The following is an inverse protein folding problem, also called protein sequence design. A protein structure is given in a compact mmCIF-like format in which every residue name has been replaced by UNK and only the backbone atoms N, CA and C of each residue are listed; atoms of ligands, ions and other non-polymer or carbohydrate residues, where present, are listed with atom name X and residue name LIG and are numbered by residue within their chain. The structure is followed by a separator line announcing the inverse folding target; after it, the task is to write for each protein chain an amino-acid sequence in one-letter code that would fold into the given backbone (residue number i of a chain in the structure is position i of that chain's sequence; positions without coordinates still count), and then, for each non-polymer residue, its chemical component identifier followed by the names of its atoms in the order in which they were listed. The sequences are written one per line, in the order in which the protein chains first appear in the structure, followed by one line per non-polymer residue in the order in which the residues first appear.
data_IF_611800097212
#
_entry.id   IF_611800097212
#
_cell.length_a   1.000
_cell.length_b   1.000
_cell.length_c   1.000
_cell.angle_alpha   90.00
_cell.angle_beta   90.00
_cell.angle_gamma   90.00
#
_symmetry.space_group_name_H-M   'P 1'
#
loop_
_entity.id
_entity.type
_entity.pdbx_description
1 polymer ?
#
# COMPACT_ATOMS: atom_id res chain seq x y z
N UNK A 1 5.91 6.34 18.25
CA UNK A 1 5.08 5.39 17.47
C UNK A 1 5.61 6.07 15.87
N UNK A 2 5.67 7.16 15.26
CA UNK A 2 6.13 7.17 13.78
C UNK A 2 7.54 6.84 13.30
N UNK A 3 8.58 7.06 13.95
CA UNK A 3 9.60 7.25 13.99
C UNK A 3 10.00 5.04 14.32
N UNK A 4 9.20 4.79 14.95
CA UNK A 4 9.21 3.15 15.09
C UNK A 4 8.45 2.35 14.42
N UNK A 5 7.41 2.62 13.77
CA UNK A 5 7.13 2.09 12.49
C UNK A 5 7.77 2.39 11.44
N UNK A 6 8.26 3.49 11.43
CA UNK A 6 9.47 3.69 10.09
C UNK A 6 10.77 2.82 10.02
N UNK A 7 10.97 2.89 11.40
CA UNK A 7 12.33 1.94 11.62
C UNK A 7 12.23 -0.06 11.52
N UNK A 8 11.07 -0.04 11.94
CA UNK A 8 10.86 -1.42 11.82
C UNK A 8 9.98 -1.79 10.23
N UNK A 9 9.42 -0.92 9.37
CA UNK A 9 9.18 -1.22 8.15
C UNK A 9 10.97 -1.18 7.48
N UNK A 10 11.08 0.17 7.31
CA UNK A 10 12.58 -0.12 6.62
C UNK A 10 13.23 -1.60 6.82
N UNK A 11 13.71 -2.00 8.74
CA UNK A 11 14.22 -3.24 8.66
C UNK A 11 13.57 -4.39 7.91
N UNK A 12 12.40 -4.45 8.06
CA UNK A 12 11.86 -5.55 7.50
C UNK A 12 11.95 -5.40 5.67
N UNK A 13 11.67 -4.05 4.50
CA UNK A 13 12.26 -3.96 3.67
C UNK A 13 13.51 -4.40 3.07
N UNK A 14 14.11 -4.33 4.39
CA UNK A 14 15.70 -4.17 3.54
C UNK A 14 15.92 -6.04 3.81
N UNK A 15 15.10 -6.54 5.06
CA UNK A 15 15.74 -8.01 5.17
C UNK A 15 15.09 -8.86 3.94
N UNK A 16 13.65 -8.53 3.46
CA UNK A 16 13.19 -8.99 2.05
C UNK A 16 13.78 -8.75 0.96
N UNK A 17 14.04 -7.34 0.65
CA UNK A 17 15.00 -7.02 -0.58
C UNK A 17 16.33 -7.50 -0.33
N UNK A 18 17.40 -8.07 0.48
CA UNK A 18 18.56 -8.83 0.52
C UNK A 18 18.19 -10.15 -0.11
N UNK A 19 16.91 -10.79 0.14
CA UNK A 19 16.46 -12.55 -0.23
C UNK A 19 15.87 -11.78 -1.60
N UNK A 20 16.57 -10.34 -2.72
CA UNK A 20 15.93 -10.19 -3.89
C UNK A 20 14.34 -10.77 -4.33
N UNK A 21 13.62 -10.25 -2.84
CA UNK A 21 11.88 -10.44 -2.83
C UNK A 21 11.58 -9.13 -2.85
N UNK A 22 10.47 -8.28 -3.54
CA UNK A 22 10.27 -7.05 -3.53
C UNK A 22 8.76 -7.31 -3.31
N UNK A 23 7.97 -6.27 -2.12
CA UNK A 23 6.71 -6.86 -1.66
C UNK A 23 5.52 -5.99 -2.65
N UNK A 24 5.66 -5.45 -3.33
CA UNK A 24 5.14 -5.00 -4.94
C UNK A 24 3.46 -4.64 -4.62
N UNK A 25 2.74 -4.73 -3.46
CA UNK A 25 1.74 -4.49 -2.84
C UNK A 25 1.87 -4.00 -1.22
N UNK A 26 3.15 -3.01 -0.97
CA UNK A 26 2.99 -2.41 0.37
C UNK A 26 1.46 -1.45 0.26
N UNK A 27 0.66 -1.59 1.02
CA UNK A 27 -0.71 -0.71 1.95
C UNK A 27 -0.68 -1.15 3.16
N UNK A 28 -1.28 -0.11 3.61
CA UNK A 28 -1.48 0.05 5.53
C UNK A 28 -2.51 -1.05 5.89
N UNK A 29 -3.35 -1.82 4.53
CA UNK A 29 -3.82 -2.95 5.23
C UNK A 29 -2.62 -4.41 4.68
N UNK A 30 -1.65 -4.01 4.61
CA UNK A 30 -1.03 -5.09 4.45
C UNK A 30 0.65 -5.03 5.86
N UNK A 31 0.03 -4.06 6.64
CA UNK A 31 1.01 -3.74 8.04
C UNK A 31 0.27 -4.43 8.71
N UNK A 32 0.36 -5.31 9.65
CA UNK A 32 0.07 -5.92 10.64
C UNK A 32 0.54 -5.10 12.21
N UNK A 33 -0.19 -4.79 13.23
CA UNK A 33 -0.15 -4.06 14.35
C UNK A 33 -0.77 -5.56 15.31
N UNK A 34 0.80 -5.40 16.09
CA UNK A 34 0.80 -7.02 17.01
C UNK A 34 0.95 -6.65 18.10
N UNK A 35 1.12 -5.77 18.46
CA UNK A 35 1.00 -4.76 19.84
C UNK A 35 1.40 -3.54 20.46
N UNK A 36 1.85 -3.32 21.47
CA UNK A 36 2.59 -1.57 21.53
C UNK A 36 3.88 -1.69 20.85
N UNK A 37 3.31 -0.57 19.54
CA UNK A 37 4.04 -0.02 18.76
C UNK A 37 5.09 -1.11 18.06
N UNK A 38 4.58 -2.42 17.72
CA UNK A 38 5.18 -3.24 16.78
C UNK A 38 4.42 -3.36 15.68
N UNK A 39 4.92 -3.41 14.49
CA UNK A 39 4.48 -3.55 13.35
C UNK A 39 4.85 -4.60 12.53
N UNK A 40 3.94 -5.04 11.80
CA UNK A 40 4.70 -6.35 10.93
C UNK A 40 4.14 -6.68 9.63
N UNK A 41 5.02 -6.50 8.31
CA UNK A 41 4.36 -6.86 6.86
C UNK A 41 3.98 -8.11 6.72
N UNK A 42 2.64 -8.44 6.59
CA UNK A 42 2.02 -9.34 5.91
C UNK A 42 1.69 -9.25 4.42
N UNK A 43 1.29 -10.52 4.11
CA UNK A 43 0.56 -10.46 2.35
C UNK A 43 1.62 -10.57 1.49
N UNK A 44 3.15 -11.22 1.34
CA UNK A 44 3.37 -11.34 0.25
C UNK A 44 3.10 -12.26 -0.82
N UNK A 45 2.02 -12.26 -0.28
CA UNK A 45 1.13 -13.39 -1.88
C UNK A 45 0.91 -13.62 -2.80
N UNK A 46 -0.09 -14.04 -3.52
CA UNK A 46 -0.04 -14.36 -5.07
C UNK A 46 1.02 -12.88 -5.95
N UNK A 47 0.67 -11.90 -5.53
CA UNK A 47 1.32 -10.51 -5.92
C UNK A 47 2.95 -10.02 -6.00
N UNK A 48 4.00 -10.68 -5.09
CA UNK A 48 5.03 -11.10 -5.35
C UNK A 48 5.65 -11.87 -6.22
N UNK A 49 4.52 -13.31 -6.55
CA UNK A 49 5.00 -13.62 -7.55
C UNK A 49 4.43 -13.77 -8.98
N UNK A 50 3.31 -12.58 -8.99
CA UNK A 50 3.29 -12.04 -10.08
C UNK A 50 3.86 -11.73 -11.06
N UNK A 51 4.16 -12.69 -12.39
CA UNK A 51 5.02 -12.61 -13.41
C UNK A 51 4.14 -12.05 -14.74
N UNK A 52 2.48 -12.27 -14.54
CA UNK A 52 2.03 -11.98 -15.88
C UNK A 52 1.66 -10.25 -15.46
N UNK A 53 1.61 -9.64 -16.56
CA UNK A 53 1.68 -8.68 -16.60
C UNK A 53 0.29 -7.78 -16.90
N UNK A 54 -1.29 -9.22 -18.09
CA UNK A 54 -2.07 -8.74 -17.95
C UNK A 54 -2.76 -8.91 -16.61
N UNK A 55 -2.34 -10.02 -15.80
CA UNK A 55 -3.28 -9.97 -14.60
C UNK A 55 -3.07 -9.32 -13.70
N UNK A 56 -1.68 -8.67 -13.88
CA UNK A 56 -1.31 -7.13 -12.76
C UNK A 56 -2.13 -5.75 -13.55
N UNK A 57 -2.23 -5.97 -14.64
CA UNK A 57 -3.11 -4.59 -15.29
C UNK A 57 -4.40 -4.50 -15.01
N UNK A 58 -5.23 -5.96 -14.57
CA UNK A 58 -6.65 -6.09 -14.27
C UNK A 58 -6.44 -5.78 -12.96
N UNK A 59 -5.40 -6.52 -11.72
CA UNK A 59 -5.24 -5.52 -10.48
C UNK A 59 -5.20 -4.02 -10.48
N UNK A 60 -4.61 -3.26 -11.07
CA UNK A 60 -4.03 -1.81 -11.07
C UNK A 60 -5.86 -1.36 -11.21
N UNK A 61 -6.44 -1.40 -12.18
CA UNK A 61 -7.61 -1.05 -12.61
C UNK A 61 -8.75 -1.15 -11.49
N UNK A 62 -8.87 -2.62 -10.62
CA UNK A 62 -9.72 -2.60 -9.71
C UNK A 62 -9.24 -1.80 -8.44
N UNK A 63 -7.75 -1.92 -8.58
CA UNK A 63 -7.70 -1.60 -6.82
C UNK A 63 -7.07 0.06 -6.92
N UNK A 64 -7.22 0.72 -5.70
CA UNK A 64 -6.74 1.88 -5.51
C UNK A 64 -5.40 1.65 -5.53
N UNK A 65 -4.74 2.71 -6.22
CA UNK A 65 -3.16 3.27 -6.83
C UNK A 65 -2.53 4.32 -6.19
N UNK A 66 -3.00 4.56 -5.36
CA UNK A 66 -3.29 5.69 -4.19
C UNK A 66 -1.35 5.67 -3.22
N UNK A 67 -0.63 4.10 -3.05
CA UNK A 67 0.22 3.95 -2.57
C UNK A 67 1.99 3.48 -3.95
N UNK A 68 1.43 3.20 -4.92
CA UNK A 68 1.89 2.25 -6.00
C UNK A 68 3.18 3.24 -6.60
N UNK A 69 4.29 2.90 -6.25
CA UNK A 69 5.49 3.56 -7.36
C UNK A 69 4.76 3.77 -9.19
N UNK A 70 4.80 4.84 -9.43
CA UNK A 70 4.91 5.46 -10.79
C UNK A 70 5.35 4.24 -11.71
N UNK A 71 6.69 3.90 -11.59
CA UNK A 71 6.73 2.85 -12.38
C UNK A 71 6.80 1.08 -12.43
N UNK A 72 5.67 0.51 -10.92
CA UNK A 72 4.84 -0.22 -10.47
C UNK A 72 3.83 -0.33 -11.80
N UNK A 73 3.09 0.81 -12.17
CA UNK A 73 1.78 0.79 -13.07
C UNK A 73 2.63 0.36 -14.08
N UNK A 74 3.54 0.30 -14.20
CA UNK A 74 4.27 -0.20 -15.99
C UNK A 74 4.80 -1.46 -15.61
N UNK A 75 4.48 -2.38 -14.77
CA UNK A 75 5.01 -3.67 -14.82
C UNK A 75 6.38 -4.03 -14.24
N UNK A 76 6.98 -2.65 -13.78
CA UNK A 76 8.48 -2.70 -13.67
C UNK A 76 8.50 -2.38 -11.70
N UNK A 77 9.22 -3.65 -11.28
CA UNK A 77 9.41 -3.65 -9.98
C UNK A 77 10.94 -3.15 -9.48
N UNK A 78 10.99 -2.63 -8.36
CA UNK A 78 12.54 -2.47 -8.19
C UNK A 78 12.45 -2.52 -6.37
N UNK A 79 13.39 -2.43 -5.78
CA UNK A 79 13.51 -2.18 -4.28
C UNK A 79 13.36 -0.79 -4.02
N UNK A 80 13.29 0.40 -4.64
CA UNK A 80 12.88 2.00 -4.42
C UNK A 80 11.20 1.46 -4.75
N UNK A 81 10.48 1.06 -5.65
CA UNK A 81 9.44 0.83 -5.39
C UNK A 81 8.44 0.45 -4.61
N UNK A 82 8.81 -0.54 -3.24
CA UNK A 82 8.90 -0.19 -2.25
C UNK A 82 8.87 0.66 -0.90
N UNK A 83 10.45 1.74 -1.26
CA UNK A 83 10.63 2.42 -1.17
C UNK A 83 9.30 3.30 -1.07
N UNK A 84 9.09 3.74 -2.23
CA UNK A 84 7.89 4.65 -2.57
C UNK A 84 6.50 4.46 -1.92
N UNK A 85 6.07 3.47 -1.77
CA UNK A 85 4.82 2.96 -1.08
C UNK A 85 5.13 3.40 0.34
N UNK A 86 6.40 3.27 1.22
CA UNK A 86 6.31 3.33 2.56
C UNK A 86 6.59 4.76 2.68
N UNK A 87 6.58 5.67 2.03
CA UNK A 87 6.74 7.12 1.83
C UNK A 87 5.63 7.52 1.19
N UNK A 88 4.37 6.52 0.90
CA UNK A 88 3.09 7.36 0.83
C UNK A 88 2.63 7.28 1.61
N UNK A 89 2.49 5.47 2.57
CA UNK A 89 2.13 5.52 4.03
C UNK A 89 2.62 6.16 4.80
N UNK A 90 3.83 7.27 5.13
CA UNK A 90 4.59 7.70 5.87
C UNK A 90 3.68 8.98 6.39
N UNK A 91 3.71 9.75 4.37
CA UNK A 91 2.91 10.81 3.88
C UNK A 91 1.50 10.83 4.71
N UNK A 92 0.75 9.84 4.54
CA UNK A 92 -0.48 9.77 4.64
C UNK A 92 -0.71 9.63 6.11
N UNK A 93 -0.38 9.22 7.12
CA UNK A 93 0.18 8.89 8.64
C UNK A 93 0.65 10.40 9.05
N UNK A 94 1.51 11.07 8.59
CA UNK A 94 1.62 12.39 8.76
C UNK A 94 0.49 13.17 8.82
N UNK A 95 -0.33 12.97 7.60
CA UNK A 95 -1.38 14.41 7.25
C UNK A 95 -3.06 13.95 7.05
N UNK A 96 -3.32 12.06 7.59
CA UNK A 96 -4.25 11.93 7.72
C UNK A 96 -5.01 12.22 6.17
N UNK A 97 -4.31 12.52 5.51
CA UNK A 97 -5.02 12.54 3.91
C UNK A 97 -5.97 11.88 3.10
N UNK A 98 -5.78 10.50 3.67
CA UNK A 98 -6.37 8.90 2.72
C UNK A 98 -7.49 9.03 3.79
N UNK A 99 -7.90 9.40 5.02
CA UNK A 99 -9.10 9.58 5.78
C UNK A 99 -9.97 10.68 5.32
N UNK A 100 -9.08 12.23 4.78
CA UNK A 100 -10.11 13.10 3.84
C UNK A 100 -10.25 12.36 2.44
N UNK A 101 -9.95 11.73 1.74
CA UNK A 101 -10.32 11.51 0.42
C UNK A 101 -11.12 10.50 0.26
N UNK A 102 -11.22 9.13 1.36
CA UNK A 102 -12.13 7.93 1.82
C UNK A 102 -14.10 9.45 2.03
N UNK A 103 -13.47 9.96 2.91
CA UNK A 103 -14.64 10.70 3.31
C UNK A 103 -15.51 12.19 2.54
N UNK A 104 -14.31 12.13 1.32
CA UNK A 104 -14.86 13.41 0.31
C UNK A 104 -15.75 12.13 -0.61
N UNK A 105 -15.52 10.91 -0.38
CA UNK A 105 -15.98 10.17 -1.41
C UNK A 105 -17.35 9.19 -0.82
N UNK A 106 -17.49 9.46 0.44
CA UNK A 106 -18.37 8.58 0.95
C UNK A 106 -19.58 9.53 1.49
N UNK A 107 -19.10 10.88 1.41
CA UNK A 107 -20.23 12.06 1.18
C UNK A 107 -21.08 12.04 0.06
N UNK A 108 -20.39 11.45 -1.27
CA UNK A 108 -21.34 11.72 -2.34
C UNK A 108 -21.93 10.23 -2.50
N UNK A 109 -22.14 9.31 -1.51
CA UNK A 109 -23.14 8.51 -1.76
C UNK A 109 -24.08 8.59 -0.80
N UNK A 110 -24.92 10.03 -0.64
CA UNK A 110 -26.38 9.89 0.23
C UNK A 110 -27.31 9.27 -1.26
N UNK A 111 -28.10 7.94 -0.90
CA UNK A 111 -29.09 8.00 -2.02
C UNK A 111 -30.23 9.07 -1.81
N UNK A 112 -30.09 9.40 -2.76
CA UNK A 112 -31.36 10.10 -3.28
C UNK A 112 -32.53 9.11 -2.90
N UNK A 113 -33.54 9.53 -1.54
CA UNK A 113 -34.66 9.64 -1.43
C UNK A 113 -35.69 10.19 -2.43
N UNK A 114 -36.03 9.40 -3.37
CA UNK A 114 -36.54 9.99 -4.56
C UNK A 114 -37.92 8.79 -4.67
N UNK A 115 -38.91 9.17 -4.09
CA UNK A 115 -40.24 8.90 -4.29
C UNK A 115 -40.62 8.31 -4.78
N UNK A 116 -41.14 6.76 -4.55
CA UNK A 116 -42.55 6.57 -4.88
C UNK A 116 -43.23 5.23 -3.48
#
# INVERSE_FOLDING_TARGET
VMLRFLGQMVDALFYIHKQNIFHRNLKPSNILVTGEESFKLCDFGTETLMTDEWKWKIRVEENCKCWMAPEALSFSFSDKSDIWSLGCILLDMMTCFVLNVCNNVSLKYEPTTEHL
#
